data_IF_079282560972
#
_entry.id   IF_079282560972
#
_cell.length_a   1.000
_cell.length_b   1.000
_cell.length_c   1.000
_cell.angle_alpha   90.00
_cell.angle_beta   90.00
_cell.angle_gamma   90.00
#
_symmetry.space_group_name_H-M   'P 1'
#
loop_
_entity.id
_entity.type
_entity.pdbx_description
1 polymer ?
#
# COMPACT_ATOMS: atom_id res chain seq x y z
N UNK A 1 3.08 -15.48 -4.13
CA UNK A 1 3.39 -14.31 -4.65
C UNK A 1 4.94 -13.98 -4.63
N UNK A 2 5.42 -14.02 -5.82
CA UNK A 2 6.90 -13.55 -6.04
C UNK A 2 7.82 -12.30 -6.36
N UNK A 3 7.22 -11.08 -5.89
CA UNK A 3 7.50 -9.69 -5.63
C UNK A 3 6.90 -9.05 -4.79
N UNK A 4 7.68 -8.44 -3.36
CA UNK A 4 6.70 -7.84 -3.01
C UNK A 4 7.43 -6.11 -2.85
N UNK A 5 6.16 -4.96 -3.16
CA UNK A 5 6.96 -3.51 -2.92
C UNK A 5 6.92 -3.01 -1.35
N UNK A 6 7.68 -2.94 -0.87
CA UNK A 6 7.51 -2.56 0.41
C UNK A 6 8.00 -0.99 0.16
N UNK A 7 7.81 -0.23 -0.86
CA UNK A 7 8.52 1.55 -0.56
C UNK A 7 6.46 1.97 0.23
N UNK A 8 6.70 3.14 0.48
CA UNK A 8 5.35 3.64 1.05
C UNK A 8 4.40 4.10 0.01
N UNK A 9 3.34 4.80 -0.42
CA UNK A 9 2.67 5.31 -1.20
C UNK A 9 3.55 6.71 -1.94
N UNK A 10 3.62 7.50 -2.66
CA UNK A 10 4.24 7.95 -3.88
C UNK A 10 5.88 7.81 -3.80
N UNK A 11 6.25 7.12 -3.45
CA UNK A 11 7.60 6.77 -3.65
C UNK A 11 7.50 5.76 -5.35
N UNK A 12 6.83 5.78 -6.37
CA UNK A 12 6.85 5.16 -7.27
C UNK A 12 6.19 3.69 -7.48
N UNK A 13 5.42 3.19 -6.64
CA UNK A 13 4.21 2.05 -6.48
C UNK A 13 3.37 1.77 -7.64
N UNK A 14 3.10 3.02 -7.77
CA UNK A 14 2.00 2.67 -9.23
C UNK A 14 2.81 2.40 -10.87
N UNK A 15 4.05 2.67 -10.65
CA UNK A 15 4.90 3.06 -11.99
C UNK A 15 5.32 1.19 -11.87
N UNK A 16 6.15 0.80 -10.74
CA UNK A 16 6.03 -0.44 -10.25
C UNK A 16 4.91 -1.44 -10.59
N UNK A 17 3.93 -0.98 -10.29
CA UNK A 17 2.77 -2.05 -10.67
C UNK A 17 2.79 -2.28 -11.94
N UNK A 18 3.29 -1.21 -12.79
CA UNK A 18 2.25 -1.28 -14.12
C UNK A 18 3.55 -1.81 -14.77
N UNK A 19 4.92 -1.76 -14.55
CA UNK A 19 5.96 -2.35 -15.00
C UNK A 19 5.82 -3.85 -14.81
N UNK A 20 5.35 -4.27 -13.81
CA UNK A 20 5.10 -5.74 -13.47
C UNK A 20 4.07 -6.34 -14.23
N UNK A 21 3.04 -5.69 -14.56
CA UNK A 21 2.01 -6.23 -15.39
C UNK A 21 2.43 -6.40 -16.60
N UNK A 22 3.28 -5.31 -17.15
CA UNK A 22 3.88 -5.55 -18.37
C UNK A 22 4.81 -6.67 -18.41
N UNK A 23 5.38 -6.87 -17.65
CA UNK A 23 6.12 -8.14 -17.75
C UNK A 23 5.15 -9.83 -17.39
N UNK A 24 3.93 -9.73 -17.26
CA UNK A 24 2.88 -10.36 -17.02
C UNK A 24 2.44 -11.11 -15.76
N UNK A 25 3.11 -10.23 -14.80
CA UNK A 25 2.67 -10.89 -13.06
C UNK A 25 1.38 -10.41 -13.11
N UNK A 26 0.74 -11.35 -12.43
CA UNK A 26 -0.52 -10.70 -11.80
C UNK A 26 -0.14 -9.55 -10.71
N UNK A 27 0.09 -8.72 -10.64
CA UNK A 27 0.22 -7.26 -9.74
C UNK A 27 -1.32 -6.95 -8.98
N UNK A 28 -1.21 -6.85 -7.76
CA UNK A 28 -2.38 -6.21 -6.86
C UNK A 28 -1.54 -4.88 -6.33
N UNK A 29 -2.18 -3.58 -6.63
CA UNK A 29 -1.50 -2.15 -6.18
C UNK A 29 -2.42 -1.54 -5.12
N UNK A 30 -2.79 -1.31 -3.86
CA UNK A 30 -3.41 -0.65 -3.11
C UNK A 30 -4.76 -1.78 -2.92
N UNK A 31 -4.60 -2.58 -1.75
CA UNK A 31 -5.53 -3.52 -1.62
C UNK A 31 -6.28 -2.89 -0.20
N UNK A 32 -7.85 -2.63 -1.14
CA UNK A 32 -9.37 -2.46 -0.19
C UNK A 32 -10.03 -3.31 0.31
N UNK A 33 -9.43 -4.35 0.54
CA UNK A 33 -10.66 -5.77 0.63
C UNK A 33 -9.60 -6.62 1.96
N UNK A 34 -8.49 -7.22 1.41
CA UNK A 34 -8.22 -8.52 1.76
C UNK A 34 -7.39 -8.27 3.55
N UNK A 35 -7.43 -7.34 4.05
CA UNK A 35 -6.30 -7.19 5.48
C UNK A 35 -7.44 -5.83 6.10
N UNK A 36 -8.57 -5.97 5.37
CA UNK A 36 -9.48 -4.50 6.72
C UNK A 36 -9.85 -5.63 7.67
N UNK A 37 -10.03 -6.62 7.51
CA UNK A 37 -10.03 -7.47 8.67
C UNK A 37 -8.77 -7.45 10.10
N UNK A 38 -7.61 -7.25 9.68
CA UNK A 38 -6.46 -6.66 10.11
C UNK A 38 -6.00 -5.24 10.75
N UNK A 39 -6.70 -4.60 9.66
CA UNK A 39 -6.36 -3.48 9.64
C UNK A 39 -6.97 -2.83 11.15
N UNK A 40 -8.38 -2.91 10.87
CA UNK A 40 -9.69 -2.85 11.71
C UNK A 40 -9.66 -3.52 13.42
N UNK A 41 -8.50 -4.30 13.51
CA UNK A 41 -8.67 -5.26 14.73
C UNK A 41 -9.57 -6.50 15.08
N UNK A 42 -10.68 -6.61 13.97
CA UNK A 42 -11.10 -7.83 14.20
C UNK A 42 -10.67 -9.49 14.40
N UNK A 43 -9.87 -9.74 13.53
CA UNK A 43 -8.77 -10.49 13.69
C UNK A 43 -7.53 -10.50 13.57
N UNK A 44 -6.99 -11.28 15.31
CA UNK A 44 -6.29 -11.19 15.93
C UNK A 44 -5.57 -12.54 15.33
N UNK A 45 -5.80 -13.30 14.56
CA UNK A 45 -4.72 -14.27 13.74
C UNK A 45 -5.08 -14.29 12.39
N UNK A 46 -4.39 -13.57 11.64
CA UNK A 46 -4.66 -13.11 10.00
C UNK A 46 -3.98 -14.51 9.33
N UNK A 47 -4.55 -15.22 8.36
CA UNK A 47 -3.59 -15.84 7.63
C UNK A 47 -3.11 -15.44 6.39
N UNK A 48 -1.75 -14.84 6.51
CA UNK A 48 -1.51 -14.02 5.43
C UNK A 48 -1.01 -14.83 3.68
N UNK A 49 -1.65 -15.85 4.05
CA UNK A 49 -1.64 -16.65 2.20
C UNK A 49 -2.53 -16.14 1.35
N UNK A 50 -3.33 -15.23 1.97
CA UNK A 50 -4.73 -14.83 1.49
C UNK A 50 -4.43 -14.09 -0.11
N UNK A 51 -3.17 -14.07 -0.64
CA UNK A 51 -2.27 -13.61 -1.81
C UNK A 51 -2.08 -15.02 -2.56
N UNK A 52 -2.24 -15.75 -2.56
CA UNK A 52 -1.99 -16.86 -3.69
C UNK A 52 -2.12 -17.18 -4.95
N UNK A 53 -3.24 -16.33 -5.37
CA UNK A 53 -3.59 -16.13 -6.53
C UNK A 53 -3.00 -14.54 -7.33
N UNK A 54 -2.23 -14.13 -6.70
CA UNK A 54 -1.20 -12.87 -6.97
C UNK A 54 0.69 -13.14 -7.02
N UNK A 55 0.92 -12.72 -8.00
CA UNK A 55 2.47 -12.46 -8.34
C UNK A 55 2.86 -11.30 -7.80
N UNK A 56 2.73 -10.39 -7.48
CA UNK A 56 3.21 -9.37 -6.75
C UNK A 56 2.08 -8.34 -5.74
N UNK A 57 2.45 -7.49 -4.75
CA UNK A 57 1.93 -6.93 -4.34
C UNK A 57 2.63 -5.66 -3.77
N UNK A 58 1.78 -4.64 -4.50
CA UNK A 58 2.72 -2.94 -3.95
C UNK A 58 1.95 -1.96 -3.02
N UNK A 59 2.67 -1.52 -2.22
CA UNK A 59 1.41 0.02 -1.52
C UNK A 59 0.85 -0.90 0.03
N UNK A 60 0.42 0.33 0.85
CA UNK A 60 -0.88 0.39 1.92
C UNK A 60 -1.89 -0.58 1.44
N UNK A 61 -2.41 -1.76 2.07
CA UNK A 61 -1.53 -1.99 3.53
C UNK A 61 -0.88 -3.05 3.50
N UNK A 62 -0.90 -3.92 2.11
CA UNK A 62 0.45 -4.67 1.48
C UNK A 62 1.95 -4.48 2.47
N UNK A 63 2.38 -2.74 2.15
CA UNK A 63 3.67 -2.62 2.59
C UNK A 63 4.05 -2.50 3.90
N UNK A 64 2.46 -2.68 4.48
CA UNK A 64 2.87 -2.09 6.05
C UNK A 64 2.87 -3.67 6.81
N UNK A 65 2.38 -4.59 6.19
CA UNK A 65 2.58 -5.95 6.89
C UNK A 65 3.82 -6.56 5.67
N UNK A 66 4.77 -6.07 5.47
CA UNK A 66 5.61 -7.00 5.09
C UNK A 66 6.66 -8.14 5.46
N UNK A 67 6.56 -7.70 6.91
CA UNK A 67 7.29 -9.09 7.60
C UNK A 67 6.48 -10.14 7.89
N UNK A 68 5.41 -10.08 8.05
CA UNK A 68 4.15 -11.10 8.01
C UNK A 68 4.16 -11.62 6.50
N UNK A 69 4.28 -10.72 5.65
CA UNK A 69 3.72 -11.69 4.07
C UNK A 69 5.64 -12.08 3.88
N UNK A 70 6.26 -11.61 4.48
CA UNK A 70 7.76 -12.16 3.95
C UNK A 70 7.73 -13.59 4.46
N UNK A 71 7.18 -13.80 5.82
CA UNK A 71 7.35 -15.20 6.32
C UNK A 71 6.35 -15.98 5.80
N UNK A 72 4.79 -15.43 5.37
CA UNK A 72 4.25 -16.09 4.61
C UNK A 72 4.49 -16.53 3.16
N UNK A 73 5.60 -15.47 2.22
CA UNK A 73 6.35 -16.54 1.40
C UNK A 73 7.54 -16.08 1.20
N UNK A 74 8.16 -17.42 1.72
CA UNK A 74 9.82 -16.87 1.94
C UNK A 74 10.41 -16.78 0.59
N UNK A 75 10.16 -16.58 -0.45
CA UNK A 75 10.86 -17.12 -1.62
C UNK A 75 10.59 -15.96 -2.69
N UNK A 76 9.65 -14.85 -1.89
CA UNK A 76 9.48 -13.48 -2.34
C UNK A 76 10.54 -13.01 -2.59
N UNK A 77 10.95 -11.76 -3.65
CA UNK A 77 11.95 -10.84 -3.97
C UNK A 77 11.21 -9.82 -3.27
N UNK A 78 12.07 -8.61 -2.45
CA UNK A 78 11.61 -7.10 -2.13
C UNK A 78 12.18 -6.33 -2.97
N UNK A 79 10.99 -5.27 -3.38
CA UNK A 79 11.73 -3.97 -3.70
C UNK A 79 10.93 -2.68 -2.91
N UNK A 80 12.51 -2.14 -2.64
CA UNK A 80 12.19 -1.36 -1.45
C UNK A 80 11.85 0.46 -3.29
N UNK A 81 11.25 1.03 -3.31
CA UNK A 81 11.24 2.20 -3.70
C UNK A 81 11.45 3.66 -2.92
N UNK A 82 12.34 4.29 -3.37
CA UNK A 82 12.42 5.12 -2.59
C UNK A 82 12.58 6.66 -3.10
N UNK A 83 11.92 8.14 -1.96
CA UNK A 83 12.18 9.18 -3.18
C UNK A 83 12.64 10.17 -1.69
N UNK A 84 13.43 11.27 -2.53
CA UNK A 84 14.02 12.35 -1.79
C UNK A 84 12.83 12.42 -0.87
N UNK A 85 12.59 13.05 0.87
CA UNK A 85 11.86 13.16 1.90
C UNK A 85 11.27 14.30 1.46
N UNK A 86 12.00 15.69 0.90
CA UNK A 86 10.96 16.57 1.07
C UNK A 86 10.22 16.37 -0.16
N UNK A 87 10.32 15.90 -1.52
CA UNK A 87 10.11 15.65 -2.63
C UNK A 87 8.98 14.68 -2.69
N UNK A 88 8.84 13.72 -1.50
CA UNK A 88 8.06 12.54 -0.94
C UNK A 88 6.63 13.29 -0.05
N UNK A 89 7.41 14.28 1.11
CA UNK A 89 6.39 15.18 1.50
C UNK A 89 5.36 15.76 0.47
N UNK A 90 6.01 16.66 0.15
CA UNK A 90 5.47 17.54 -1.05
C UNK A 90 4.33 16.62 -1.70
N UNK A 91 4.51 15.69 -2.45
CA UNK A 91 3.50 14.21 -2.76
C UNK A 91 2.29 14.12 -2.29
N UNK A 92 2.69 13.31 -0.95
CA UNK A 92 2.09 12.55 -0.40
C UNK A 92 0.98 13.45 0.31
N UNK A 93 1.48 14.30 0.84
CA UNK A 93 0.28 15.98 1.35
C UNK A 93 -0.43 16.47 0.14
N UNK A 94 0.03 16.11 -1.08
CA UNK A 94 -0.88 16.60 -1.99
C UNK A 94 -2.26 15.44 -2.43
N UNK A 95 -1.49 14.37 -2.78
CA UNK A 95 -2.10 13.30 -3.03
C UNK A 95 -3.77 13.28 -1.46
N UNK A 96 -2.88 12.82 -0.47
CA UNK A 96 -4.50 13.34 0.85
C UNK A 96 -5.15 14.20 0.66
N UNK A 97 -4.55 15.87 0.60
CA UNK A 97 -5.05 16.78 0.16
C UNK A 97 -6.41 16.93 -0.76
N UNK A 98 -6.25 15.98 -2.01
CA UNK A 98 -7.54 15.63 -3.24
C UNK A 98 -7.98 15.11 -2.95
N UNK A 99 -7.86 13.88 -1.98
CA UNK A 99 -8.35 12.95 -1.39
C UNK A 99 -9.47 13.01 -0.49
N UNK A 100 -8.75 13.71 0.65
CA UNK A 100 -9.61 13.89 1.85
C UNK A 100 -9.30 15.51 1.95
N UNK A 101 -9.92 16.28 1.61
CA UNK A 101 -9.59 17.66 1.73
C UNK A 101 -9.78 18.14 3.02
N UNK A 102 -9.27 18.96 3.89
CA UNK A 102 -9.65 19.29 5.16
C UNK A 102 -10.72 20.18 4.65
N UNK A 103 -11.66 20.18 5.42
CA UNK A 103 -12.82 20.79 5.62
C UNK A 103 -12.52 22.07 6.64
N UNK A 104 -12.88 23.47 5.57
CA UNK A 104 -12.39 24.37 5.77
C UNK A 104 -13.15 24.66 7.18
N UNK A 105 -12.25 25.33 8.54
CA UNK A 105 -12.45 25.33 9.60
C UNK A 105 -13.96 25.50 9.67
N UNK A 106 -15.18 25.51 9.85
CA UNK A 106 -16.88 25.73 10.39
C UNK A 106 -17.04 27.14 11.23
N UNK A 107 -16.99 27.80 9.84
CA UNK A 107 -17.40 28.94 10.77
C UNK A 107 -18.78 28.73 11.63
N UNK A 108 -18.64 28.31 12.72
CA UNK A 108 -19.60 28.30 13.61
C UNK A 108 -20.03 30.02 13.94
N UNK A 109 -21.07 30.52 13.07
CA UNK A 109 -21.98 31.05 13.96
C UNK A 109 -22.92 30.89 14.43
N UNK A 110 -22.74 31.05 15.95
CA UNK A 110 -23.92 30.79 17.30
C UNK A 110 -24.60 31.34 16.52
N UNK A 111 -26.12 30.66 16.30
CA UNK A 111 -27.40 31.68 16.34
C UNK A 111 -28.01 30.76 17.17
#
# INVERSE_FOLDING_TARGET
MKVLGVGLSRTGTLSLHSALKILGLRSLHYDTVRLNDVLDGSNHRPDFRRYDDLDALLDLPTAYFYDELMLAYPECKCVLTVRDLDSWWRSVSRHFNEHHPAQPPGYGLKR
#
